data_IF_723013134882
#
_entry.id   IF_723013134882
#
_cell.length_a   1.000
_cell.length_b   1.000
_cell.length_c   1.000
_cell.angle_alpha   90.00
_cell.angle_beta   90.00
_cell.angle_gamma   90.00
#
_symmetry.space_group_name_H-M   'P 1'
#
loop_
_entity.id
_entity.type
_entity.pdbx_description
1 polymer ?
#
# COMPACT_ATOMS: atom_id res chain seq x y z
N UNK A 1 17.35 10.11 -23.14
CA UNK A 1 18.62 10.28 -21.83
C UNK A 1 18.46 9.22 -21.52
N UNK A 2 19.86 8.66 -21.72
CA UNK A 2 19.87 7.13 -20.75
C UNK A 2 19.75 7.21 -19.03
N UNK A 3 19.64 5.94 -18.43
CA UNK A 3 19.50 5.91 -17.44
C UNK A 3 20.57 6.42 -16.35
N UNK A 4 21.66 5.47 -17.15
CA UNK A 4 23.20 5.99 -16.24
C UNK A 4 23.54 7.43 -15.29
N UNK A 5 23.43 8.40 -17.16
CA UNK A 5 23.36 9.92 -16.05
C UNK A 5 22.38 10.08 -15.47
N UNK A 6 21.12 9.85 -15.42
CA UNK A 6 19.88 10.09 -14.18
C UNK A 6 20.78 9.67 -13.25
N UNK A 7 21.25 8.27 -12.82
CA UNK A 7 21.51 7.40 -12.13
C UNK A 7 23.19 8.33 -11.15
N UNK A 8 23.76 9.20 -12.07
CA UNK A 8 24.91 9.64 -12.07
C UNK A 8 24.61 10.79 -11.24
N UNK A 9 23.81 12.00 -12.21
CA UNK A 9 23.09 12.64 -11.74
C UNK A 9 22.41 13.10 -10.54
N UNK A 10 21.57 12.04 -9.87
CA UNK A 10 21.00 12.14 -8.73
C UNK A 10 22.34 11.66 -7.47
N UNK A 11 23.83 10.31 -8.12
CA UNK A 11 24.60 10.32 -7.05
C UNK A 11 25.08 11.52 -6.40
N UNK A 12 25.65 12.29 -7.68
CA UNK A 12 26.37 13.58 -7.36
C UNK A 12 25.08 14.53 -6.45
N UNK A 13 24.38 14.65 -6.69
CA UNK A 13 23.09 16.12 -6.15
C UNK A 13 22.45 15.44 -4.84
N UNK A 14 22.30 14.10 -4.60
CA UNK A 14 21.97 13.66 -3.13
C UNK A 14 23.47 13.13 -2.24
N UNK A 15 24.39 13.00 -2.92
CA UNK A 15 25.63 13.78 -1.70
C UNK A 15 25.44 14.57 -1.26
N UNK A 16 24.96 16.10 -1.11
CA UNK A 16 25.03 16.85 -0.92
C UNK A 16 23.26 16.97 -0.18
N UNK A 17 22.63 16.20 0.17
CA UNK A 17 21.77 16.35 1.12
C UNK A 17 21.86 15.21 1.98
N UNK A 18 22.29 16.04 3.04
CA UNK A 18 23.07 15.99 4.77
C UNK A 18 21.81 16.10 5.61
N UNK A 19 21.62 15.01 6.78
CA UNK A 19 20.60 15.32 7.82
C UNK A 19 21.49 14.86 9.10
N UNK A 20 21.31 15.57 10.12
CA UNK A 20 21.94 15.08 11.21
C UNK A 20 21.10 14.16 12.21
N UNK A 21 21.45 13.34 12.59
CA UNK A 21 21.09 12.15 13.53
C UNK A 21 20.43 12.47 14.82
N UNK A 22 19.14 12.30 15.33
CA UNK A 22 18.94 12.57 16.73
C UNK A 22 18.87 11.41 17.76
N UNK A 23 18.81 10.66 16.93
CA UNK A 23 19.04 9.14 17.66
C UNK A 23 19.75 8.11 16.56
N UNK A 24 20.30 7.10 17.30
CA UNK A 24 20.77 5.61 16.89
C UNK A 24 19.62 4.92 15.41
N UNK A 25 19.88 5.03 14.48
CA UNK A 25 19.60 4.56 12.98
C UNK A 25 19.94 2.74 13.03
N UNK A 26 19.12 1.94 13.29
CA UNK A 26 19.27 0.34 12.85
C UNK A 26 18.18 0.15 11.94
N UNK A 27 18.30 -0.72 11.32
CA UNK A 27 17.28 -1.85 10.71
C UNK A 27 17.72 -3.23 10.11
N UNK A 28 17.50 -3.66 10.64
CA UNK A 28 17.64 -5.60 9.54
C UNK A 28 19.09 -5.78 10.78
N UNK A 29 19.67 -5.05 11.71
CA UNK A 29 21.01 -5.56 12.57
C UNK A 29 22.11 -4.50 11.67
N UNK A 30 21.60 -3.80 11.18
CA UNK A 30 22.60 -2.82 9.90
C UNK A 30 22.26 -1.33 10.98
N UNK A 31 23.46 -1.27 11.17
CA UNK A 31 23.60 0.02 12.03
C UNK A 31 23.54 0.88 10.42
N UNK A 32 22.79 2.42 10.25
CA UNK A 32 22.87 3.24 9.71
C UNK A 32 23.71 4.57 10.47
N UNK A 33 23.43 4.70 11.41
CA UNK A 33 24.21 6.00 11.76
C UNK A 33 23.93 5.76 13.36
N UNK A 34 24.83 6.91 14.47
CA UNK A 34 24.50 7.02 15.36
C UNK A 34 23.89 8.23 15.81
N UNK A 35 23.25 8.60 16.82
CA UNK A 35 22.93 9.75 17.16
C UNK A 35 24.24 10.80 17.06
N UNK A 36 23.96 12.39 16.89
CA UNK A 36 24.75 13.23 16.17
C UNK A 36 25.27 12.85 14.63
N UNK A 37 25.65 12.15 14.30
CA UNK A 37 26.11 11.43 12.99
C UNK A 37 25.25 12.81 12.16
N UNK A 38 26.06 13.11 11.17
CA UNK A 38 25.72 13.68 10.21
C UNK A 38 25.24 12.26 8.68
N UNK A 39 24.02 12.00 8.27
CA UNK A 39 24.13 10.67 7.10
C UNK A 39 23.59 11.55 6.00
N UNK A 40 23.55 11.21 4.78
CA UNK A 40 23.06 11.67 3.49
C UNK A 40 21.69 10.27 3.27
N UNK A 41 21.30 10.09 2.03
CA UNK A 41 20.40 9.49 1.18
C UNK A 41 21.45 8.03 0.88
N UNK A 42 22.68 8.14 0.27
CA UNK A 42 23.36 7.32 0.30
C UNK A 42 24.48 6.18 1.25
N UNK A 43 24.33 6.73 2.20
CA UNK A 43 24.45 6.23 3.26
C UNK A 43 23.37 5.07 3.88
N UNK A 44 22.80 4.94 3.03
CA UNK A 44 21.32 3.79 3.28
C UNK A 44 21.91 2.61 2.12
N UNK A 45 22.74 2.98 1.30
CA UNK A 45 22.89 1.63 -0.04
C UNK A 45 25.12 1.74 0.64
N UNK A 46 25.02 0.36 -0.41
CA UNK A 46 26.20 0.02 -0.54
C UNK A 46 26.53 0.36 -2.00
N UNK A 47 27.17 1.69 -2.60
CA UNK A 47 27.41 2.15 -3.90
C UNK A 47 28.95 1.33 -4.63
N UNK A 48 29.05 1.02 -5.53
CA UNK A 48 30.39 0.83 -6.27
C UNK A 48 30.34 1.84 -7.65
N UNK A 49 31.42 2.17 -7.78
CA UNK A 49 31.29 2.84 -9.18
C UNK A 49 32.13 1.68 -10.08
N UNK A 50 31.54 2.04 -11.21
CA UNK A 50 32.27 0.89 -12.15
C UNK A 50 32.65 2.13 -13.54
N UNK A 51 33.59 1.52 -14.38
CA UNK A 51 33.70 2.47 -15.56
C UNK A 51 32.46 2.09 -16.50
N UNK A 52 31.71 3.45 -16.66
CA UNK A 52 30.71 3.06 -17.97
C UNK A 52 31.75 3.30 -19.12
N UNK A 53 30.79 2.72 -20.42
CA UNK A 53 31.46 2.87 -21.55
C UNK A 53 31.54 4.83 -21.92
N UNK A 54 32.76 4.78 -22.81
CA UNK A 54 32.59 6.40 -23.33
C UNK A 54 31.58 6.47 -24.52
N UNK A 55 30.59 7.18 -23.72
CA UNK A 55 29.40 7.58 -24.59
C UNK A 55 29.59 8.65 -25.20
N UNK A 56 29.11 8.69 -26.88
CA UNK A 56 29.17 10.16 -27.64
C UNK A 56 28.49 11.38 -26.90
N UNK A 57 29.48 12.46 -26.78
CA UNK A 57 29.06 13.84 -26.41
C UNK A 57 28.18 13.98 -27.29
N UNK A 58 27.04 14.10 -26.73
CA UNK A 58 25.84 14.54 -27.84
C UNK A 58 26.54 16.19 -28.35
N UNK A 59 27.19 16.63 -29.29
CA UNK A 59 27.48 17.94 -29.86
C UNK A 59 25.87 18.85 -29.66
N UNK A 60 24.99 18.41 -29.33
CA UNK A 60 24.18 19.34 -29.24
C UNK A 60 23.47 19.47 -27.19
N UNK A 61 24.33 19.44 -26.68
CA UNK A 61 24.64 20.49 -25.08
C UNK A 61 24.42 21.70 -26.11
N UNK A 62 23.23 22.58 -25.98
CA UNK A 62 22.96 23.72 -25.99
C UNK A 62 23.31 24.63 -24.53
N UNK A 63 24.35 25.16 -24.43
CA UNK A 63 24.91 26.47 -23.52
C UNK A 63 23.71 26.61 -22.82
N UNK A 64 23.07 25.79 -21.47
CA UNK A 64 21.92 26.97 -20.92
C UNK A 64 22.45 28.20 -20.39
N UNK A 65 22.27 28.78 -20.82
CA UNK A 65 22.85 30.13 -20.45
C UNK A 65 22.44 30.52 -18.71
N UNK A 66 22.16 29.81 -18.16
CA UNK A 66 21.74 30.08 -16.67
C UNK A 66 22.13 28.69 -16.08
N UNK A 67 23.16 28.91 -14.66
CA UNK A 67 23.16 27.35 -14.51
C UNK A 67 21.89 26.83 -14.14
N UNK A 68 22.00 25.38 -14.65
CA UNK A 68 21.02 24.88 -14.45
C UNK A 68 20.17 24.14 -13.44
N UNK A 69 19.05 24.73 -12.60
CA UNK A 69 18.48 24.33 -11.58
C UNK A 69 18.36 23.14 -11.09
N UNK A 70 19.63 22.34 -10.91
CA UNK A 70 20.07 21.04 -10.31
C UNK A 70 18.86 20.82 -9.35
N UNK A 71 18.81 21.46 -8.30
CA UNK A 71 17.76 20.96 -7.27
C UNK A 71 15.81 20.35 -8.32
N UNK A 72 15.93 21.96 -9.27
CA UNK A 72 14.42 21.45 -10.41
C UNK A 72 14.78 20.25 -10.74
N UNK A 73 15.57 19.96 -11.52
CA UNK A 73 16.60 18.54 -11.84
C UNK A 73 16.18 17.56 -11.53
N UNK A 74 16.84 16.84 -10.35
CA UNK A 74 16.32 16.54 -9.56
C UNK A 74 14.85 15.82 -8.70
N UNK A 75 14.07 17.35 -9.05
CA UNK A 75 12.95 17.36 -8.77
C UNK A 75 11.87 16.17 -9.69
N UNK A 76 12.50 16.47 -11.41
CA UNK A 76 11.68 16.05 -12.44
C UNK A 76 12.35 14.64 -11.93
N UNK A 77 13.47 14.40 -12.07
CA UNK A 77 13.74 13.00 -11.89
C UNK A 77 12.78 12.11 -11.13
N UNK A 78 12.70 12.70 -9.91
CA UNK A 78 11.89 11.54 -8.92
C UNK A 78 10.27 11.75 -9.01
N UNK A 79 9.86 12.75 -9.92
CA UNK A 79 8.60 13.30 -10.59
C UNK A 79 8.36 12.12 -11.65
N UNK A 80 8.88 11.46 -12.36
CA UNK A 80 9.48 10.68 -13.73
C UNK A 80 8.95 9.37 -12.99
N UNK A 81 9.28 9.13 -11.46
CA UNK A 81 9.44 7.73 -11.00
C UNK A 81 7.92 7.64 -10.77
N UNK A 82 6.82 8.33 -10.26
CA UNK A 82 5.58 8.56 -10.00
C UNK A 82 5.21 8.07 -11.26
N UNK A 83 5.02 8.72 -12.28
CA UNK A 83 4.30 8.76 -13.18
C UNK A 83 4.43 7.48 -13.92
N UNK A 84 5.69 6.92 -13.70
CA UNK A 84 5.90 5.60 -14.32
C UNK A 84 5.52 4.33 -13.67
N UNK A 85 5.28 4.31 -12.10
CA UNK A 85 4.50 3.82 -11.20
C UNK A 85 3.01 3.74 -11.77
N UNK A 86 2.60 5.02 -11.62
CA UNK A 86 1.21 5.10 -12.01
C UNK A 86 0.62 4.22 -13.51
N UNK A 87 1.39 4.51 -14.52
CA UNK A 87 1.41 3.86 -15.62
C UNK A 87 1.90 2.22 -15.00
N UNK A 88 2.83 1.57 -14.79
CA UNK A 88 2.94 0.23 -14.26
C UNK A 88 1.57 -0.39 -13.91
N UNK A 89 0.97 0.63 -12.68
CA UNK A 89 -0.56 0.01 -11.60
C UNK A 89 -1.90 0.36 -12.81
N UNK A 90 -1.25 0.21 -14.63
CA UNK A 90 -2.74 0.55 -15.40
C UNK A 90 -3.29 1.30 -15.04
N UNK A 91 -2.91 2.74 -14.16
CA UNK A 91 -3.46 4.07 -14.47
C UNK A 91 -3.88 4.69 -14.96
N UNK A 92 -5.38 4.96 -15.71
CA UNK A 92 -5.60 5.78 -16.60
C UNK A 92 -5.23 6.94 -16.91
N UNK A 93 -5.52 7.09 -18.10
CA UNK A 93 -4.45 8.61 -19.07
C UNK A 93 -5.18 9.89 -17.85
N UNK A 94 -6.15 9.85 -17.73
CA UNK A 94 -7.41 10.98 -16.93
C UNK A 94 -6.62 11.17 -15.41
N UNK A 95 -5.82 10.06 -14.84
CA UNK A 95 -5.31 10.03 -13.67
C UNK A 95 -4.16 10.37 -13.57
N UNK A 96 -3.37 10.03 -14.34
CA UNK A 96 -2.08 10.86 -14.90
C UNK A 96 -1.93 12.00 -15.13
N UNK A 97 -2.80 12.30 -16.05
CA UNK A 97 -2.73 13.70 -15.99
C UNK A 97 -2.99 14.44 -15.29
N UNK A 98 -4.17 14.68 -14.53
CA UNK A 98 -4.39 15.01 -13.13
C UNK A 98 -2.74 14.76 -12.25
N UNK A 99 -2.59 13.72 -11.70
CA UNK A 99 -1.19 13.43 -11.39
C UNK A 99 -0.54 14.27 -11.49
N UNK A 100 -0.11 14.45 -12.65
CA UNK A 100 1.39 15.35 -13.80
C UNK A 100 0.65 16.84 -13.67
N UNK A 101 -0.80 17.43 -13.78
CA UNK A 101 -1.18 18.99 -14.02
C UNK A 101 -1.16 19.32 -12.27
N UNK A 102 -1.74 18.50 -11.56
CA UNK A 102 -1.95 18.96 -9.45
C UNK A 102 -1.23 19.11 -8.98
N UNK A 103 -0.21 17.91 -9.35
CA UNK A 103 0.66 17.39 -7.99
C UNK A 103 2.17 17.89 -8.25
N UNK A 104 2.65 17.15 -9.67
CA UNK A 104 4.27 17.32 -10.26
C UNK A 104 4.51 18.37 -10.89
N UNK A 105 3.57 19.17 -11.61
CA UNK A 105 4.00 20.89 -12.17
C UNK A 105 4.29 21.57 -10.33
N UNK A 106 3.03 21.76 -9.56
CA UNK A 106 3.48 22.78 -8.88
C UNK A 106 4.36 22.57 -7.72
N UNK A 107 5.09 20.88 -7.98
CA UNK A 107 6.41 20.89 -6.98
C UNK A 107 7.76 21.54 -8.11
N UNK A 108 7.70 21.45 -9.80
CA UNK A 108 8.38 21.90 -10.27
C UNK A 108 8.46 23.16 -10.18
N UNK A 109 7.61 23.97 -9.96
CA UNK A 109 7.29 25.02 -9.85
C UNK A 109 8.05 25.91 -8.59
N UNK A 110 8.05 24.90 -7.40
CA UNK A 110 8.22 24.77 -5.96
C UNK A 110 9.74 25.17 -6.18
N UNK A 111 10.56 24.28 -7.06
CA UNK A 111 11.85 24.35 -7.64
C UNK A 111 12.40 24.89 -8.41
N UNK A 112 11.57 26.32 -8.84
CA UNK A 112 12.12 26.67 -10.27
C UNK A 112 12.31 26.01 -11.52
N UNK A 113 11.65 24.78 -11.46
CA UNK A 113 12.05 24.49 -12.98
C UNK A 113 10.73 24.39 -13.92
N UNK A 114 11.42 24.88 -14.79
CA UNK A 114 10.80 25.20 -15.91
C UNK A 114 10.96 24.47 -16.94
N UNK A 115 10.06 23.15 -16.55
CA UNK A 115 10.26 21.62 -17.41
C UNK A 115 8.77 21.36 -18.34
N UNK A 116 8.87 21.30 -19.50
CA UNK A 116 8.05 20.38 -20.30
C UNK A 116 7.94 18.99 -20.60
N UNK A 117 9.31 18.65 -20.24
CA UNK A 117 9.81 17.23 -20.25
C UNK A 117 8.48 16.03 -19.79
N UNK A 118 7.43 16.98 -18.71
CA UNK A 118 6.46 15.81 -18.30
C UNK A 118 5.62 15.37 -19.06
N UNK A 119 5.16 15.89 -19.56
CA UNK A 119 4.31 15.06 -21.16
C UNK A 119 5.13 14.37 -21.51
N UNK A 120 3.84 13.17 -21.25
CA UNK A 120 3.99 11.61 -22.17
C UNK A 120 5.56 11.15 -21.08
N UNK A 121 5.95 11.38 -20.48
CA UNK A 121 7.54 11.24 -19.67
C UNK A 121 7.34 9.94 -19.37
N UNK A 122 5.84 9.54 -19.09
CA UNK A 122 5.96 7.67 -18.73
C UNK A 122 6.09 6.72 -20.14
N UNK A 123 5.92 7.77 -20.98
CA UNK A 123 6.58 6.61 -22.76
C UNK A 123 7.91 7.04 -22.92
N UNK A 124 8.14 7.93 -22.98
CA UNK A 124 9.55 8.29 -23.03
C UNK A 124 10.63 7.33 -22.34
N UNK A 125 10.57 7.66 -20.79
CA UNK A 125 11.25 6.97 -19.75
C UNK A 125 10.92 5.59 -19.24
N UNK A 126 10.17 5.12 -19.68
CA UNK A 126 9.27 3.24 -19.46
C UNK A 126 10.19 2.30 -19.02
N UNK A 127 11.38 2.62 -19.80
CA UNK A 127 12.98 1.85 -19.38
C UNK A 127 13.54 2.22 -18.08
N UNK A 128 13.68 3.16 -17.29
CA UNK A 128 13.64 3.66 -15.92
C UNK A 128 13.54 3.10 -14.95
N UNK A 129 12.20 2.50 -15.01
CA UNK A 129 11.52 1.37 -14.15
C UNK A 129 12.09 0.02 -13.91
N UNK A 130 12.78 -0.51 -14.58
CA UNK A 130 13.52 -1.41 -14.94
C UNK A 130 15.02 -1.86 -14.15
N UNK A 131 15.28 -0.46 -14.46
CA UNK A 131 16.93 0.02 -13.74
C UNK A 131 17.25 -0.19 -12.11
N UNK A 132 18.17 -1.29 -11.54
CA UNK A 132 18.14 -1.23 -10.50
C UNK A 132 18.70 -0.15 -9.45
N UNK A 133 19.66 0.49 -10.30
CA UNK A 133 20.36 1.33 -9.62
C UNK A 133 19.60 2.76 -9.28
N UNK A 134 18.89 2.91 -9.94
CA UNK A 134 17.69 4.13 -10.05
C UNK A 134 16.88 3.66 -9.08
N UNK A 135 16.62 2.75 -8.68
CA UNK A 135 15.01 2.05 -8.16
C UNK A 135 15.71 2.21 -6.53
N UNK A 136 16.76 2.15 -6.42
CA UNK A 136 17.69 1.59 -4.88
C UNK A 136 17.80 2.97 -4.83
N UNK A 137 18.03 4.22 -5.40
CA UNK A 137 18.27 5.44 -5.62
C UNK A 137 16.97 6.10 -5.01
N UNK A 138 15.82 6.15 -5.93
CA UNK A 138 15.03 6.31 -5.28
C UNK A 138 14.27 6.05 -3.86
N UNK A 139 14.12 4.71 -3.46
CA UNK A 139 13.84 3.65 -2.42
C UNK A 139 14.64 5.13 -1.40
N UNK A 140 16.38 5.06 -1.14
CA UNK A 140 16.96 5.54 -0.28
C UNK A 140 16.78 7.37 0.09
N UNK A 141 15.99 7.88 -1.58
CA UNK A 141 15.77 8.81 -0.82
C UNK A 141 14.23 9.28 -0.23
N UNK A 142 13.42 8.09 -0.66
CA UNK A 142 12.08 8.06 0.46
C UNK A 142 11.96 7.94 1.86
N UNK A 143 13.20 6.90 1.96
CA UNK A 143 13.01 6.46 3.55
C UNK A 143 13.95 7.57 4.04
N UNK A 144 15.31 7.94 3.13
CA UNK A 144 16.35 9.58 4.13
C UNK A 144 14.59 10.49 4.50
N UNK A 145 14.29 11.03 3.47
CA UNK A 145 13.62 12.17 3.47
C UNK A 145 11.75 11.86 4.39
N UNK A 146 11.80 10.39 4.97
CA UNK A 146 10.64 9.73 5.79
C UNK A 146 11.23 10.30 7.49
N UNK A 147 12.61 9.75 7.27
CA UNK A 147 13.31 10.20 8.46
C UNK A 147 13.35 11.87 8.99
N UNK A 148 13.47 12.26 7.91
CA UNK A 148 14.06 14.23 7.95
C UNK A 148 12.89 14.47 7.35
N UNK A 149 11.82 14.15 7.61
CA UNK A 149 10.33 15.35 6.99
C UNK A 149 10.37 16.72 7.17
N UNK A 150 10.93 17.07 8.25
CA UNK A 150 11.64 18.54 8.13
C UNK A 150 12.72 19.16 7.33
N UNK A 151 13.33 18.14 6.80
CA UNK A 151 14.46 19.10 5.69
C UNK A 151 14.37 19.49 4.59
N UNK A 152 14.16 20.80 4.10
CA UNK A 152 14.16 21.56 2.87
C UNK A 152 13.70 20.98 1.12
N UNK A 153 14.07 19.88 1.44
CA UNK A 153 14.00 18.82 0.35
C UNK A 153 13.08 18.13 0.11
N UNK A 154 12.46 17.96 1.90
CA UNK A 154 11.38 16.66 2.13
C UNK A 154 10.36 16.80 0.85
N UNK A 155 10.00 17.96 0.25
CA UNK A 155 9.18 17.95 -0.67
C UNK A 155 9.23 17.03 -1.66
N UNK A 156 10.26 16.48 -2.18
CA UNK A 156 10.90 15.03 -3.27
C UNK A 156 9.83 14.64 -2.87
N UNK A 157 9.55 14.05 -1.86
CA UNK A 157 8.58 12.76 -1.39
C UNK A 157 7.46 12.71 -1.86
N UNK A 158 6.73 13.68 -2.53
CA UNK A 158 5.68 13.71 -3.70
C UNK A 158 5.70 12.79 -4.75
N UNK A 159 7.35 12.82 -5.07
CA UNK A 159 7.75 11.81 -6.15
C UNK A 159 8.12 10.54 -5.50
N UNK A 160 8.30 9.87 -4.86
CA UNK A 160 9.47 9.14 -4.12
C UNK A 160 8.17 8.18 -3.17
N UNK A 161 7.41 8.41 -3.15
CA UNK A 161 6.73 7.98 -1.55
C UNK A 161 5.98 6.79 -2.17
N UNK A 162 5.61 6.63 -3.51
CA UNK A 162 5.05 5.34 -3.85
C UNK A 162 5.89 4.23 -4.20
N UNK A 163 7.35 4.66 -3.81
CA UNK A 163 8.60 3.24 -3.51
C UNK A 163 7.94 2.86 -2.30
N UNK A 164 7.47 3.26 -0.87
CA UNK A 164 7.28 2.57 0.36
C UNK A 164 5.77 2.11 0.24
N UNK A 165 6.21 0.62 0.78
CA UNK A 165 5.04 -0.22 0.67
C UNK A 165 4.95 -0.64 -0.87
N UNK A 166 5.67 -0.63 -1.60
CA UNK A 166 5.32 -0.72 -3.11
C UNK A 166 5.41 -2.40 -3.10
N UNK A 167 4.31 -2.95 -4.02
CA UNK A 167 4.17 -4.22 -3.93
C UNK A 167 3.50 -5.23 -2.45
N UNK A 168 3.37 -4.09 -1.63
CA UNK A 168 2.88 -4.19 -0.25
C UNK A 168 1.09 -4.77 -0.25
N UNK A 169 0.57 -4.58 -1.47
CA UNK A 169 -0.95 -4.23 -1.68
C UNK A 169 -1.64 -4.80 -0.01
N UNK A 170 -1.82 -6.10 0.21
CA UNK A 170 -2.43 -6.77 0.74
C UNK A 170 -2.22 -6.14 2.41
N UNK A 171 -0.91 -5.31 2.98
CA UNK A 171 -1.04 -4.92 4.33
C UNK A 171 -2.28 -3.82 3.89
N UNK A 172 -1.65 -2.92 2.86
CA UNK A 172 -2.80 -1.81 2.76
C UNK A 172 -4.37 -1.81 3.21
N UNK A 173 -4.82 -3.39 2.61
CA UNK A 173 -5.87 -3.85 2.58
C UNK A 173 -6.58 -4.15 3.86
N UNK A 174 -5.56 -4.70 4.40
CA UNK A 174 -5.44 -5.25 6.01
C UNK A 174 -5.83 -4.03 6.83
N UNK A 175 -4.83 -3.12 6.93
CA UNK A 175 -5.09 -1.56 7.51
C UNK A 175 -6.33 -0.86 6.95
N UNK A 176 -6.91 -0.69 5.63
CA UNK A 176 -8.52 -0.12 5.21
C UNK A 176 -8.80 -0.75 5.76
N UNK A 177 -8.99 -2.44 6.28
CA UNK A 177 -10.53 -2.92 6.52
C UNK A 177 -10.23 -2.84 8.42
N UNK A 178 -9.21 -2.55 8.64
CA UNK A 178 -9.33 -2.17 10.48
C UNK A 178 -9.77 -0.66 10.58
N UNK A 179 -9.11 -0.04 9.58
CA UNK A 179 -10.16 1.42 9.63
C UNK A 179 -11.60 1.74 9.99
N UNK A 180 -12.38 0.97 8.65
CA UNK A 180 -13.05 0.52 8.44
C UNK A 180 -14.43 -0.39 9.66
N UNK A 181 -13.56 -1.08 10.36
CA UNK A 181 -14.46 -1.77 11.20
C UNK A 181 -13.95 -1.38 12.65
N UNK A 182 -12.77 -0.66 12.44
CA UNK A 182 -12.58 -0.41 14.18
C UNK A 182 -11.62 -1.66 14.76
N UNK A 183 -11.41 -2.24 14.08
CA UNK A 183 -11.28 -3.75 14.79
C UNK A 183 -9.52 -3.70 14.56
N UNK A 184 -8.75 -4.47 15.50
CA UNK A 184 -7.33 -4.48 15.81
C UNK A 184 -7.15 -5.44 14.02
N UNK A 185 -6.28 -6.23 13.79
CA UNK A 185 -5.74 -7.15 12.82
C UNK A 185 -6.41 -8.53 13.18
N UNK A 186 -5.98 -8.79 14.39
CA UNK A 186 -5.88 -9.67 15.89
C UNK A 186 -7.40 -10.39 15.71
N UNK A 187 -8.50 -9.70 15.75
CA UNK A 187 -9.83 -9.09 15.80
C UNK A 187 -10.20 -9.73 14.82
N UNK A 188 -10.26 -9.16 13.36
CA UNK A 188 -10.29 -9.58 12.10
C UNK A 188 -10.01 -10.59 11.78
N UNK A 189 -9.06 -11.11 12.32
CA UNK A 189 -8.11 -12.62 11.63
C UNK A 189 -8.92 -13.87 12.33
N UNK A 190 -9.55 -13.29 13.65
CA UNK A 190 -10.69 -14.29 14.29
C UNK A 190 -11.24 -14.99 13.34
N UNK A 191 -12.30 -13.65 12.76
CA UNK A 191 -13.28 -14.46 11.85
C UNK A 191 -12.83 -14.83 10.57
N UNK A 192 -11.52 -15.44 10.08
CA UNK A 192 -11.28 -15.60 8.89
C UNK A 192 -11.47 -17.33 9.38
N UNK A 193 -12.27 -17.89 8.69
CA UNK A 193 -12.67 -19.40 9.24
C UNK A 193 -12.37 -20.54 7.81
N UNK A 194 -11.96 -19.81 6.71
CA UNK A 194 -11.03 -20.79 5.56
C UNK A 194 -9.35 -21.04 5.90
N UNK A 195 -9.02 -21.96 6.05
CA UNK A 195 -7.78 -23.03 6.33
C UNK A 195 -6.33 -22.11 5.30
N UNK A 196 -7.36 -21.66 4.32
CA UNK A 196 -6.22 -21.25 3.02
C UNK A 196 -6.42 -19.68 3.09
N UNK A 197 -6.53 -18.87 3.68
CA UNK A 197 -6.51 -17.90 3.93
C UNK A 197 -5.93 -17.39 5.40
N UNK A 198 -6.04 -18.51 6.15
CA UNK A 198 -4.86 -18.45 7.29
C UNK A 198 -3.77 -18.87 7.79
N UNK A 199 -3.38 -19.97 6.02
CA UNK A 199 -2.11 -19.82 5.85
C UNK A 199 -1.24 -18.79 5.27
N UNK A 200 -2.24 -18.02 4.36
CA UNK A 200 -1.51 -16.57 3.95
C UNK A 200 -1.39 -15.51 4.83
N UNK A 201 -2.40 -15.73 6.02
CA UNK A 201 -2.05 -14.55 7.11
C UNK A 201 -0.86 -15.02 7.80
N UNK A 202 -0.36 -16.55 8.05
CA UNK A 202 0.68 -17.05 8.83
C UNK A 202 2.02 -16.56 7.90
N UNK A 203 2.16 -16.42 6.55
CA UNK A 203 3.07 -16.04 5.75
C UNK A 203 3.32 -14.44 6.04
N UNK A 204 2.45 -13.42 6.24
CA UNK A 204 2.40 -12.37 6.01
C UNK A 204 2.38 -11.68 7.51
N UNK A 205 1.73 -12.81 8.37
CA UNK A 205 2.24 -12.32 10.21
C UNK A 205 3.99 -12.44 10.57
N UNK A 206 5.02 -13.11 9.83
CA UNK A 206 5.93 -13.97 10.03
C UNK A 206 6.85 -12.74 10.69
N UNK A 207 7.76 -12.90 12.18
CA UNK A 207 7.90 -12.06 13.21
C UNK A 207 9.26 -11.72 12.74
N UNK A 208 9.88 -10.43 13.09
CA UNK A 208 11.12 -9.92 12.37
C UNK A 208 11.44 -9.19 11.22
N UNK A 209 10.00 -9.28 10.71
CA UNK A 209 10.24 -8.45 9.77
C UNK A 209 9.89 -6.69 9.45
N UNK A 210 10.16 -5.85 10.73
CA UNK A 210 9.89 -4.40 10.75
C UNK A 210 8.82 -3.90 10.12
N UNK A 211 8.02 -4.18 10.22
CA UNK A 211 6.93 -4.14 9.42
C UNK A 211 5.97 -2.77 9.91
N UNK A 212 6.05 -3.03 11.20
CA UNK A 212 5.69 -1.62 11.55
C UNK A 212 6.87 -0.52 12.31
N UNK A 213 8.03 -0.69 11.79
CA UNK A 213 9.31 0.00 12.13
C UNK A 213 9.14 1.07 11.47
N UNK A 214 8.60 2.58 11.38
CA UNK A 214 8.83 3.76 10.46
C UNK A 214 9.55 3.52 9.57
N UNK A 215 11.22 3.79 10.22
CA UNK A 215 12.71 4.18 9.67
C UNK A 215 13.01 3.20 9.08
N UNK A 216 12.41 1.66 9.37
CA UNK A 216 13.36 0.27 8.24
C UNK A 216 13.27 -0.04 6.81
N UNK A 217 14.00 -0.36 6.58
CA UNK A 217 14.18 -0.83 5.03
C UNK A 217 12.90 -1.37 4.63
N UNK A 218 12.03 -2.38 5.39
CA UNK A 218 11.14 -2.93 5.66
C UNK A 218 9.78 -2.91 4.42
N UNK A 219 9.44 -1.39 4.51
CA UNK A 219 8.65 -0.49 3.42
C UNK A 219 9.27 -0.38 1.73
N UNK A 220 10.41 -0.24 1.91
CA UNK A 220 11.35 -0.53 0.58
C UNK A 220 11.81 -1.63 -0.28
N UNK A 221 11.27 -2.37 0.19
CA UNK A 221 11.44 -4.33 0.17
C UNK A 221 11.91 -4.21 -1.71
N UNK A 222 10.80 -3.97 -2.64
CA UNK A 222 10.56 -4.02 -3.57
C UNK A 222 11.81 -3.60 -4.62
N UNK A 223 11.76 -2.18 -4.21
CA UNK A 223 13.13 -0.81 -5.03
C UNK A 223 14.40 -1.38 -5.02
N UNK A 224 14.10 -1.42 -3.59
CA UNK A 224 15.47 -1.84 -2.88
C UNK A 224 16.21 -3.21 -3.22
N UNK A 225 15.85 -3.84 -3.92
CA UNK A 225 15.50 -5.15 -4.68
C UNK A 225 15.80 -6.33 -3.24
N UNK A 226 15.65 -6.21 -2.08
CA UNK A 226 15.47 -7.24 -1.11
C UNK A 226 14.80 -8.28 -0.78
N UNK A 227 13.57 -8.10 -1.92
CA UNK A 227 13.02 -9.13 -2.21
C UNK A 227 12.49 -9.37 -3.74
N UNK A 228 12.78 -10.31 -4.79
CA UNK A 228 12.24 -10.24 -5.67
C UNK A 228 10.66 -11.02 -5.64
N UNK A 229 10.13 -11.44 -4.95
CA UNK A 229 8.86 -11.67 -4.85
C UNK A 229 8.21 -11.37 -3.59
N UNK A 230 7.46 -9.93 -3.25
CA UNK A 230 7.04 -9.57 -2.25
C UNK A 230 5.90 -10.83 -1.79
N UNK A 231 6.50 -11.01 -0.04
CA UNK A 231 5.39 -12.10 0.67
C UNK A 231 3.98 -10.96 0.91
N UNK A 232 3.75 -10.09 0.74
CA UNK A 232 2.79 -9.06 1.10
C UNK A 232 2.17 -8.74 -0.50
N UNK A 233 2.56 -8.99 -1.21
CA UNK A 233 1.70 -8.63 -2.63
C UNK A 233 0.20 -9.18 -2.89
N UNK A 234 -0.70 -8.86 -3.22
CA UNK A 234 -1.83 -9.46 -3.47
C UNK A 234 -1.67 -10.67 -4.76
N UNK A 235 -0.47 -10.70 -5.23
CA UNK A 235 -0.35 -12.05 -6.23
C UNK A 235 0.34 -13.38 -5.18
N UNK A 236 0.90 -12.86 -4.14
CA UNK A 236 1.26 -13.69 -3.02
C UNK A 236 -0.02 -14.24 -2.52
N UNK A 237 -1.26 -13.73 -1.92
CA UNK A 237 -2.26 -13.35 -1.24
C UNK A 237 -3.19 -13.21 -1.87
N UNK A 238 -3.72 -14.22 -2.83
CA UNK A 238 -4.87 -14.01 -3.46
C UNK A 238 -6.41 -13.84 -2.63
N UNK A 239 -6.25 -14.96 -1.93
CA UNK A 239 -7.63 -15.20 -0.94
C UNK A 239 -7.56 -14.15 0.34
N UNK A 240 -6.52 -13.72 0.50
CA UNK A 240 -6.42 -12.93 2.27
C UNK A 240 -6.66 -11.30 1.16
N UNK A 241 -5.99 -10.88 0.16
CA UNK A 241 -6.40 -9.63 -0.71
C UNK A 241 -7.75 -9.68 -1.01
N UNK A 242 -8.39 -10.57 -1.75
CA UNK A 242 -10.19 -10.83 -2.21
C UNK A 242 -10.75 -10.60 -0.80
N UNK A 243 -10.66 -11.19 -0.07
CA UNK A 243 -11.57 -11.46 1.37
C UNK A 243 -11.55 -10.03 1.97
N UNK A 244 -10.28 -9.55 2.29
CA UNK A 244 -10.24 -8.18 2.81
C UNK A 244 -11.05 -6.92 2.31
N UNK A 245 -10.86 -7.22 0.76
CA UNK A 245 -11.97 -6.09 0.11
C UNK A 245 -12.94 -6.72 -0.41
N UNK A 246 -13.49 -7.74 -0.65
CA UNK A 246 -14.66 -8.05 -0.38
C UNK A 246 -15.31 -7.65 0.93
N UNK A 247 -14.79 -8.04 2.25
CA UNK A 247 -16.14 -7.40 3.19
C UNK A 247 -15.55 -5.86 3.16
N UNK A 248 -14.34 -5.10 2.97
CA UNK A 248 -14.55 -3.46 2.84
C UNK A 248 -16.05 -3.08 1.25
N UNK A 249 -15.98 -3.94 0.92
CA UNK A 249 -16.70 -3.42 -0.26
C UNK A 249 -18.26 -3.41 -0.06
N UNK A 250 -18.63 -4.98 0.92
CA UNK A 250 -19.69 -4.98 1.56
C UNK A 250 -20.35 -4.10 2.85
N UNK A 251 -19.00 -3.72 3.85
CA UNK A 251 -19.15 -2.46 4.31
C UNK A 251 -19.33 -0.81 3.45
N UNK A 252 -19.52 -0.76 2.56
CA UNK A 252 -19.59 0.69 1.67
C UNK A 252 -18.17 0.86 1.07
N UNK A 253 -17.35 0.78 1.20
CA UNK A 253 -15.82 1.11 0.87
C UNK A 253 -15.56 1.29 -1.18
N UNK A 254 -16.05 2.13 -2.06
CA UNK A 254 -15.97 2.11 -2.89
C UNK A 254 -14.97 2.19 -3.73
N UNK A 255 -13.45 1.99 -2.49
CA UNK A 255 -12.09 1.69 -3.20
C UNK A 255 -12.04 0.37 -3.41
N UNK A 256 -12.45 -0.02 -2.64
CA UNK A 256 -12.35 -1.77 -2.56
C UNK A 256 -13.01 -2.50 -3.51
N UNK A 257 -14.39 -2.44 -3.78
CA UNK A 257 -14.82 -2.47 -4.66
C UNK A 257 -14.47 -2.58 -6.21
N UNK A 258 -13.46 -1.61 -6.57
CA UNK A 258 -12.01 -1.54 -8.11
C UNK A 258 -10.97 -1.85 -7.43
N UNK A 259 -10.56 -2.99 -6.83
CA UNK A 259 -9.92 -3.97 -6.72
C UNK A 259 -10.00 -5.08 -7.54
N UNK A 260 -9.07 -5.32 -8.09
CA UNK A 260 -8.69 -6.62 -9.23
C UNK A 260 -8.46 -7.89 -8.67
N UNK A 261 -8.94 -9.08 -8.68
CA UNK A 261 -8.69 -10.12 -8.51
C UNK A 261 -7.79 -10.50 -9.38
N UNK A 262 -6.36 -11.16 -8.45
CA UNK A 262 -5.65 -11.31 -9.26
C UNK A 262 -4.92 -13.08 -9.92
N UNK A 263 -6.31 -13.62 -9.04
CA UNK A 263 -6.22 -15.02 -9.46
C UNK A 263 -7.22 -15.84 -9.30
N UNK A 264 -7.63 -16.65 -10.46
CA UNK A 264 -8.08 -17.65 -10.89
C UNK A 264 -8.46 -18.75 -9.59
N UNK A 265 -8.67 -18.53 -8.73
CA UNK A 265 -9.33 -19.32 -7.45
C UNK A 265 -10.56 -19.67 -7.20
N UNK A 266 -10.68 -20.24 -6.61
CA UNK A 266 -12.65 -20.53 -6.23
C UNK A 266 -12.42 -19.41 -4.75
N UNK A 267 -13.50 -18.35 -4.90
CA UNK A 267 -13.63 -17.28 -4.23
C UNK A 267 -15.19 -17.73 -3.83
N UNK A 268 -15.82 -18.74 -3.69
CA UNK A 268 -17.39 -19.18 -3.24
C UNK A 268 -17.28 -18.78 -2.10
N UNK A 269 -16.31 -19.66 -1.05
CA UNK A 269 -16.35 -20.04 0.55
C UNK A 269 -15.57 -18.68 0.84
N UNK A 270 -15.00 -17.85 -0.08
CA UNK A 270 -14.11 -16.55 0.79
C UNK A 270 -15.23 -15.14 0.65
N UNK A 271 -15.96 -15.77 -0.42
CA UNK A 271 -17.14 -14.48 -0.17
C UNK A 271 -18.31 -14.64 0.82
N UNK A 272 -18.59 -15.78 1.27
CA UNK A 272 -19.72 -16.26 1.86
C UNK A 272 -19.05 -15.95 3.37
N UNK A 273 -17.37 -16.10 3.71
CA UNK A 273 -17.67 -15.77 4.79
C UNK A 273 -17.10 -14.33 5.27
N UNK A 274 -17.01 -13.70 4.07
CA UNK A 274 -17.16 -12.20 3.48
C UNK A 274 -18.16 -11.42 4.51
N UNK A 275 -19.24 -12.12 3.64
CA UNK A 275 -21.14 -11.86 3.48
C UNK A 275 -21.02 -12.20 5.09
N UNK A 276 -20.98 -13.53 5.75
CA UNK A 276 -21.21 -13.57 7.24
C UNK A 276 -20.45 -12.37 8.10
N UNK A 277 -19.01 -12.03 7.88
CA UNK A 277 -19.06 -10.71 8.75
C UNK A 277 -19.34 -9.62 8.40
N UNK A 278 -19.28 -9.13 7.43
CA UNK A 278 -20.41 -7.87 7.17
C UNK A 278 -21.78 -7.90 7.95
N UNK A 279 -22.32 -8.81 7.00
CA UNK A 279 -23.63 -8.91 8.21
C UNK A 279 -23.96 -9.11 9.69
N UNK A 280 -22.64 -9.68 10.16
CA UNK A 280 -22.13 -9.69 11.87
C UNK A 280 -22.20 -8.24 12.32
N UNK A 281 -20.98 -7.80 11.69
CA UNK A 281 -20.54 -6.33 11.89
C UNK A 281 -21.76 -5.27 12.35
N UNK A 282 -22.39 -5.48 11.13
CA UNK A 282 -23.16 -4.34 11.06
C UNK A 282 -24.69 -4.35 11.72
N UNK A 283 -24.90 -5.13 12.39
CA UNK A 283 -26.31 -5.96 12.98
C UNK A 283 -25.73 -5.91 14.03
N UNK A 284 -24.43 -6.52 14.67
CA UNK A 284 -24.24 -6.96 15.80
C UNK A 284 -23.16 -5.71 16.87
N UNK A 285 -22.96 -5.23 15.87
CA UNK A 285 -21.70 -3.80 16.51
C UNK A 285 -21.92 -3.03 17.44
N UNK A 286 -23.40 -2.56 17.49
CA UNK A 286 -23.90 -1.47 17.94
C UNK A 286 -23.35 -1.99 19.90
N UNK A 287 -22.70 -1.16 20.43
CA UNK A 287 -22.76 -1.38 21.99
C UNK A 287 -22.95 0.44 22.57
N UNK A 288 -23.50 0.33 23.81
CA UNK A 288 -23.54 1.68 24.16
C UNK A 288 -22.33 2.40 25.17
N UNK A 289 -21.36 3.11 24.48
CA UNK A 289 -19.89 3.44 24.67
C UNK A 289 -20.22 4.19 26.17
N UNK A 290 -20.93 4.91 25.91
CA UNK A 290 -21.21 5.84 27.48
C UNK A 290 -22.48 4.78 28.60
N UNK A 291 -21.99 4.43 29.41
CA UNK A 291 -22.54 3.92 30.47
C UNK A 291 -22.06 4.32 32.25
N UNK A 292 -23.20 5.41 32.49
CA UNK A 292 -22.88 6.29 33.82
C UNK A 292 -22.62 5.21 34.71
N UNK A 293 -21.13 5.24 35.76
CA UNK A 293 -20.77 4.85 36.42
C UNK A 293 -21.48 3.48 37.60
N UNK A 294 -22.86 4.27 37.68
CA UNK A 294 -23.85 3.98 38.54
C UNK A 294 -25.03 2.67 37.65
N UNK A 295 -24.66 1.96 36.30
CA UNK A 295 -25.33 1.24 35.42
C UNK A 295 -24.34 0.37 34.84
N UNK A 296 -23.26 -0.40 35.76
CA UNK A 296 -22.18 -0.98 34.70
C UNK A 296 -23.00 -2.55 35.40
N UNK A 297 -24.29 -2.76 34.87
CA UNK A 297 -24.98 -4.14 34.77
C UNK A 297 -23.87 -4.84 34.13
N UNK A 298 -23.77 -6.44 34.52
CA UNK A 298 -23.27 -7.57 34.26
C UNK A 298 -22.81 -7.79 32.73
N UNK A 299 -21.92 -7.74 31.65
CA UNK A 299 -21.30 -8.29 30.37
C UNK A 299 -22.77 -9.32 30.30
N UNK A 300 -23.52 -8.78 29.14
CA UNK A 300 -24.22 -9.79 28.62
C UNK A 300 -24.00 -10.91 27.56
N UNK A 301 -22.59 -11.08 27.79
CA UNK A 301 -21.70 -12.37 26.99
C UNK A 301 -22.27 -13.87 27.74
N UNK A 302 -22.86 -13.86 28.80
CA UNK A 302 -23.22 -14.98 29.49
C UNK A 302 -24.47 -15.19 29.53
N UNK A 303 -25.01 -15.08 28.32
CA UNK A 303 -27.11 -15.27 28.18
C UNK A 303 -26.53 -16.79 27.82
N UNK A 304 -27.48 -17.87 28.42
CA UNK A 304 -27.82 -19.30 27.88
C UNK A 304 -28.27 -19.12 26.72
N UNK A 305 -27.63 -19.63 25.43
CA UNK A 305 -28.17 -19.84 24.17
C UNK A 305 -29.45 -20.73 23.67
N UNK A 306 -30.47 -20.75 23.34
CA UNK A 306 -31.24 -21.39 23.06
C UNK A 306 -30.34 -22.06 21.59
N UNK A 307 -30.41 -23.40 21.32
CA UNK A 307 -29.49 -24.13 20.41
C UNK A 307 -30.40 -23.97 19.28
N UNK A 308 -29.32 -23.50 18.02
CA UNK A 308 -30.03 -22.90 16.52
C UNK A 308 -30.17 -21.83 16.58
N UNK A 309 -30.28 -20.62 17.15
CA UNK A 309 -30.65 -19.71 17.41
C UNK A 309 -29.49 -18.37 16.34
N UNK A 310 -29.89 -17.51 15.55
CA UNK A 310 -28.73 -16.74 15.35
C UNK A 310 -28.02 -16.23 16.18
N UNK A 311 -26.33 -15.72 16.41
CA UNK A 311 -25.91 -14.87 17.11
C UNK A 311 -26.10 -13.43 17.20
N UNK A 312 -26.77 -13.15 18.08
CA UNK A 312 -27.01 -11.36 18.56
C UNK A 312 -25.46 -10.74 18.74
N UNK A 313 -24.62 -11.27 19.41
CA UNK A 313 -23.61 -10.36 19.83
C UNK A 313 -21.91 -10.81 18.67
N UNK A 314 -21.75 -9.75 18.37
CA UNK A 314 -20.51 -9.51 17.52
C UNK A 314 -19.10 -10.56 18.29
N UNK A 315 -19.12 -11.68 17.87
CA UNK A 315 -18.30 -12.41 18.20
C UNK A 315 -17.77 -14.07 17.46
N UNK A 316 -16.69 -14.05 16.84
CA UNK A 316 -16.38 -14.84 15.95
C UNK A 316 -16.16 -16.41 16.19
N UNK A 317 -16.26 -16.95 17.70
CA UNK A 317 -16.62 -18.20 18.19
C UNK A 317 -18.02 -18.80 17.96
N UNK A 318 -18.65 -17.55 18.34
CA UNK A 318 -19.91 -17.86 18.34
C UNK A 318 -21.01 -17.77 16.76
N UNK A 319 -20.25 -17.51 16.47
CA UNK A 319 -20.89 -17.27 14.37
C UNK A 319 -20.02 -18.18 13.89
N UNK A 320 -18.75 -18.71 14.07
CA UNK A 320 -18.77 -20.11 13.62
C UNK A 320 -19.13 -21.69 14.06
N UNK A 321 -19.49 -21.66 15.23
CA UNK A 321 -20.38 -22.79 16.32
C UNK A 321 -21.87 -22.62 15.00
N UNK A 322 -22.51 -21.56 15.07
CA UNK A 322 -24.11 -21.40 14.23
C UNK A 322 -23.91 -21.83 13.25
N UNK A 323 -22.62 -21.43 12.59
CA UNK A 323 -22.49 -22.15 11.42
C UNK A 323 -22.23 -23.15 10.83
N UNK A 324 -21.43 -23.79 11.75
CA UNK A 324 -20.87 -25.27 11.87
C UNK A 324 -22.54 -26.26 12.40
N UNK A 325 -23.02 -25.89 12.83
CA UNK A 325 -24.08 -26.79 13.49
C UNK A 325 -25.07 -26.62 12.08
N UNK A 326 -25.34 -25.44 11.35
CA UNK A 326 -25.82 -25.74 9.94
C UNK A 326 -25.01 -26.24 8.56
N UNK A 327 -23.88 -27.31 8.75
CA UNK A 327 -23.17 -27.55 7.61
C UNK A 327 -22.63 -26.52 7.13
N UNK A 328 -22.23 -25.02 7.23
CA UNK A 328 -21.80 -23.79 7.11
C UNK A 328 -23.04 -23.30 5.77
N UNK A 329 -24.35 -24.17 5.34
CA UNK A 329 -25.20 -23.71 5.00
C UNK A 329 -25.94 -22.35 5.34
N UNK A 330 -25.10 -21.46 4.80
CA UNK A 330 -25.92 -19.64 5.01
C UNK A 330 -27.15 -19.32 4.87
N UNK A 331 -27.87 -18.87 5.22
CA UNK A 331 -29.81 -18.31 6.13
C UNK A 331 -29.62 -17.44 5.01
N UNK A 332 -30.45 -17.87 4.02
CA UNK A 332 -30.68 -16.84 3.23
C UNK A 332 -31.53 -14.97 3.39
N UNK A 333 -31.48 -14.99 4.64
CA UNK A 333 -31.31 -13.72 5.23
C UNK A 333 -30.11 -13.21 5.29
N UNK A 334 -29.27 -13.62 5.36
CA UNK A 334 -27.96 -13.19 5.21
C UNK A 334 -27.32 -12.67 4.01
N UNK A 335 -27.83 -14.02 3.27
CA UNK A 335 -27.48 -13.28 1.51
C UNK A 335 -28.16 -12.93 0.63
N UNK A 336 -29.62 -11.96 1.36
CA UNK A 336 -30.64 -11.59 0.98
C UNK A 336 -30.21 -9.77 1.36
N UNK A 337 -29.50 -9.85 2.06
CA UNK A 337 -29.04 -8.55 3.34
C UNK A 337 -28.78 -7.66 2.17
N UNK A 338 -29.49 -6.21 2.20
CA UNK A 338 -29.86 -5.29 1.72
C UNK A 338 -28.73 -4.23 0.98
N UNK A 339 -27.16 -4.91 1.38
CA UNK A 339 -26.02 -4.49 1.18
C UNK A 339 -25.55 -4.36 -0.21
N UNK A 340 -26.24 -5.27 -0.73
CA UNK A 340 -26.16 -5.84 -2.68
C UNK A 340 -26.94 -4.75 -3.37
N UNK A 341 -27.48 -3.30 -3.10
CA UNK A 341 -28.02 -2.50 -3.84
C UNK A 341 -26.57 -1.47 -4.30
N UNK A 342 -25.96 -1.30 -3.72
CA UNK A 342 -25.04 -0.13 -3.67
C UNK A 342 -23.53 -0.45 -4.55
N UNK A 343 -23.44 -1.12 -5.49
CA UNK A 343 -22.72 -1.82 -6.66
C UNK A 343 -23.26 -1.33 -7.97
N UNK A 344 -22.87 -0.06 -8.27
CA UNK A 344 -22.77 0.94 -9.41
C UNK A 344 -21.62 1.08 -9.91
N UNK A 345 -21.51 0.84 -11.30
CA UNK A 345 -19.91 1.00 -12.24
C UNK A 345 -19.40 -0.09 -11.90
N UNK A 346 -19.62 -1.32 -11.10
CA UNK A 346 -18.21 -2.70 -11.40
C UNK A 346 -17.68 -3.14 -12.46
N UNK A 347 -16.60 -2.90 -12.60
CA UNK A 347 -15.53 -3.46 -13.23
C UNK A 347 -15.57 -4.94 -13.71
N UNK A 348 -15.42 -5.89 -14.89
CA UNK A 348 -15.46 -6.96 -14.69
C UNK A 348 -13.53 -7.22 -14.35
N UNK A 349 -13.79 -8.64 -13.84
CA UNK A 349 -12.42 -8.91 -13.36
C UNK A 349 -12.31 -8.18 -11.66
N UNK A 350 -13.07 -7.58 -11.11
CA UNK A 350 -12.89 -6.66 -9.78
C UNK A 350 -13.49 -7.65 -8.74
N UNK A 351 -13.21 -7.23 -7.49
CA UNK A 351 -13.92 -7.83 -6.11
C UNK A 351 -15.66 -7.34 -6.16
N UNK A 352 -16.39 -6.59 -6.51
CA UNK A 352 -17.07 -5.58 -6.80
C UNK A 352 -17.89 -6.02 -8.22
N UNK A 353 -17.50 -6.52 -9.33
CA UNK A 353 -18.50 -7.30 -9.89
C UNK A 353 -18.52 -8.60 -9.71
N UNK A 354 -17.70 -9.44 -8.16
CA UNK A 354 -17.76 -11.01 -7.96
C UNK A 354 -19.26 -10.88 -7.21
N UNK A 355 -18.91 -9.39 -6.62
CA UNK A 355 -19.92 -9.63 -5.26
C UNK A 355 -21.62 -8.98 -6.32
N UNK A 356 -21.17 -8.69 -7.08
CA UNK A 356 -22.84 -7.96 -7.79
C UNK A 356 -23.10 -9.56 -8.44
N UNK A 357 -22.22 -10.77 -8.94
CA UNK A 357 -22.96 -12.04 -9.28
C UNK A 357 -23.69 -12.77 -8.35
N UNK A 358 -23.52 -12.45 -6.67
CA UNK A 358 -24.32 -13.00 -5.74
C UNK A 358 -25.79 -12.20 -5.35
N UNK A 359 -26.25 -11.22 -6.39
CA UNK A 359 -27.59 -10.63 -5.90
C UNK A 359 -28.47 -11.64 -6.72
N UNK A 360 -29.70 -11.97 -6.57
CA UNK A 360 -30.58 -12.18 -6.93
C UNK A 360 -31.08 -11.14 -7.70
N UNK A 361 -31.15 -11.35 -9.37
CA UNK A 361 -31.74 -9.38 -10.18
C UNK A 361 -33.32 -9.41 -9.78
#
# INVERSE_FOLDING_TARGET
LQVEYVVEFMYVEGAKIKGTLTEDWKSFGVTIGCAGEVVSPWDLLTITEQMGPEYPVDTETTAVDNAPNRAGLLALVVCIYRLLVAKCHGGRQNYIQRLRDNNLKCILETFRCSSTYLERAEHKFGHWIKDRSYLSMIAALDMFFNRFSRHDKAVLRVGTHVSRYKHCAVLDDIRRLCKVTHLTPSELFRWVFLERIVGEIGVTGARGQELFEEHSYAPYLSDLGLSRRSRYSATANPLLHYWCNAVASLMGVKQAQKSRITHECDLSDATINAVVFAYAHLKCSWRCTFVPLALKTVDEADAPRDIGQMPKAFNAEQWYQYLSEKSFVVDPKILNYSLFERFADVRDGTVGAKLAELIPK
#
